data_IF_835479075629
#
_entry.id   IF_835479075629
#
_cell.length_a   1.000
_cell.length_b   1.000
_cell.length_c   1.000
_cell.angle_alpha   90.00
_cell.angle_beta   90.00
_cell.angle_gamma   90.00
#
_symmetry.space_group_name_H-M   'P 1'
#
loop_
_entity.id
_entity.type
_entity.pdbx_description
1 polymer ?
#
# COMPACT_ATOMS: atom_id res chain seq x y z
N UNK A 1 1.91 -46.61 13.49
CA UNK A 1 1.41 -44.98 13.83
C UNK A 1 2.18 -44.19 13.77
N UNK A 2 2.73 -43.35 13.00
CA UNK A 2 3.95 -42.30 12.28
C UNK A 2 3.24 -40.84 12.56
N UNK A 3 3.33 -40.36 13.93
CA UNK A 3 2.87 -38.56 14.21
C UNK A 3 3.47 -37.87 12.85
N UNK A 4 3.10 -37.50 11.93
CA UNK A 4 3.85 -36.58 11.35
C UNK A 4 3.31 -35.06 11.97
N UNK A 5 4.37 -34.24 12.65
CA UNK A 5 4.14 -33.26 13.22
C UNK A 5 4.64 -32.40 11.64
N UNK A 6 3.65 -31.81 11.49
CA UNK A 6 3.82 -30.65 10.51
C UNK A 6 3.90 -29.57 10.75
N UNK A 7 5.11 -29.16 10.79
CA UNK A 7 5.99 -27.55 11.34
C UNK A 7 5.58 -27.09 10.35
N UNK A 8 5.00 -25.87 10.90
CA UNK A 8 4.47 -25.02 10.05
C UNK A 8 5.87 -23.93 9.55
N UNK A 9 5.77 -23.79 8.12
CA UNK A 9 6.74 -23.19 7.42
C UNK A 9 6.90 -21.75 8.11
N UNK A 10 7.87 -21.16 8.98
CA UNK A 10 8.30 -20.17 9.40
C UNK A 10 8.70 -19.05 8.55
N UNK A 11 8.02 -18.18 7.81
CA UNK A 11 8.71 -17.56 6.61
C UNK A 11 9.73 -16.52 7.77
N UNK A 12 10.85 -16.73 7.64
CA UNK A 12 12.42 -15.95 7.99
C UNK A 12 12.25 -14.42 7.21
N UNK A 13 11.50 -13.47 7.45
CA UNK A 13 11.66 -12.26 6.85
C UNK A 13 12.82 -11.98 7.05
N UNK A 14 13.87 -11.58 5.74
CA UNK A 14 15.21 -10.88 6.29
C UNK A 14 14.65 -9.43 6.50
N UNK A 15 15.61 -9.03 7.45
CA UNK A 15 15.58 -7.77 8.67
C UNK A 15 14.91 -6.33 7.63
N UNK A 16 16.05 -6.27 6.17
CA UNK A 16 15.52 -5.22 5.22
C UNK A 16 14.21 -5.60 4.55
N UNK A 17 13.78 -6.92 4.60
CA UNK A 17 12.23 -7.31 3.98
C UNK A 17 11.31 -6.78 5.11
N UNK A 18 11.43 -6.82 6.54
CA UNK A 18 10.58 -6.28 7.46
C UNK A 18 10.54 -4.82 7.22
N UNK A 19 11.60 -4.23 7.18
CA UNK A 19 11.89 -2.85 7.06
C UNK A 19 10.67 -2.01 5.54
N UNK A 20 11.06 -2.84 4.52
CA UNK A 20 10.63 -2.50 3.58
C UNK A 20 8.71 -3.05 3.30
N UNK A 21 8.61 -3.77 3.79
CA UNK A 21 7.12 -4.06 4.43
C UNK A 21 6.67 -3.19 5.21
N UNK A 22 7.06 -2.68 6.31
CA UNK A 22 6.59 -1.45 7.11
C UNK A 22 6.47 -0.53 6.53
N UNK A 23 7.47 0.02 6.17
CA UNK A 23 7.44 1.49 5.26
C UNK A 23 6.57 1.12 3.54
N UNK A 24 6.56 0.18 3.28
CA UNK A 24 5.35 0.02 2.41
C UNK A 24 3.94 0.37 2.87
N UNK A 25 3.63 -0.31 3.61
CA UNK A 25 2.42 0.07 4.45
C UNK A 25 2.16 0.91 4.78
N UNK A 26 3.09 2.08 5.79
CA UNK A 26 2.89 3.00 5.80
C UNK A 26 2.61 4.24 5.26
N UNK A 27 3.63 4.13 3.90
CA UNK A 27 3.25 5.04 2.70
C UNK A 27 1.88 4.53 1.99
N UNK A 28 1.59 3.37 2.18
CA UNK A 28 -0.05 3.16 1.16
C UNK A 28 -0.84 3.07 2.48
N UNK A 29 -0.57 3.65 3.65
CA UNK A 29 -1.78 3.97 4.62
C UNK A 29 -1.63 6.03 4.51
N UNK A 30 -0.46 6.54 4.09
CA UNK A 30 -0.84 7.73 3.62
C UNK A 30 -2.01 7.99 1.96
N UNK A 31 -1.38 7.31 1.61
CA UNK A 31 -2.10 7.29 0.48
C UNK A 31 -3.78 7.13 0.72
N UNK A 32 -3.92 6.12 0.99
CA UNK A 32 -5.37 5.77 1.55
C UNK A 32 -5.99 7.04 2.72
N UNK A 33 -5.10 7.66 3.56
CA UNK A 33 -5.71 9.04 4.44
C UNK A 33 -5.91 10.22 3.17
N UNK A 34 -5.64 10.67 2.26
CA UNK A 34 -5.37 11.45 1.05
C UNK A 34 -6.68 10.89 0.33
N UNK A 35 -6.75 9.75 -0.21
CA UNK A 35 -8.40 9.59 -0.96
C UNK A 35 -9.25 9.57 0.33
N UNK A 36 -9.31 9.31 1.15
CA UNK A 36 -10.32 9.60 2.52
C UNK A 36 -10.76 10.94 2.76
N UNK A 37 -9.47 12.14 2.77
CA UNK A 37 -10.24 13.04 2.80
C UNK A 37 -10.57 13.62 1.53
N UNK A 38 -10.07 13.63 0.22
CA UNK A 38 -10.28 13.50 -0.83
C UNK A 38 -12.41 13.33 -1.42
N UNK A 39 -12.89 12.47 -0.32
CA UNK A 39 -13.97 11.63 -0.65
C UNK A 39 -14.74 12.37 0.75
N UNK A 40 -14.32 12.77 1.76
CA UNK A 40 -14.61 13.44 2.82
C UNK A 40 -15.52 15.12 2.13
N UNK A 41 -14.70 15.70 1.47
CA UNK A 41 -15.18 17.06 0.67
C UNK A 41 -16.49 16.42 -0.20
N UNK A 42 -17.72 17.57 1.23
CA UNK A 42 -19.19 17.15 0.59
C UNK A 42 -19.28 17.82 -1.20
N UNK A 43 -19.49 17.09 -1.68
CA UNK A 43 -19.71 17.69 -3.21
C UNK A 43 -21.38 18.02 -2.80
N UNK A 44 -21.79 19.32 -2.81
CA UNK A 44 -22.91 19.50 -2.56
C UNK A 44 -23.64 19.56 -4.18
N UNK A 45 -24.68 18.99 -4.52
CA UNK A 45 -25.40 18.59 -5.56
C UNK A 45 -26.11 20.04 -5.88
N UNK A 46 -25.01 20.83 -6.62
CA UNK A 46 -25.58 21.52 -8.06
C UNK A 46 -25.57 20.89 -9.30
N UNK A 47 -27.06 20.38 -9.37
CA UNK A 47 -27.55 19.60 -10.66
C UNK A 47 -26.85 19.13 -11.86
N UNK A 48 -26.68 17.43 -12.08
CA UNK A 48 -26.49 17.14 -13.39
C UNK A 48 -24.96 17.15 -13.19
N UNK A 49 -23.99 17.42 -12.35
CA UNK A 49 -22.48 16.79 -11.78
C UNK A 49 -22.09 17.78 -11.37
N UNK A 50 -20.48 17.20 -10.74
CA UNK A 50 -19.67 18.50 -10.28
C UNK A 50 -19.04 19.55 -11.12
N UNK A 51 -18.93 20.29 -10.48
CA UNK A 51 -18.11 21.17 -11.41
C UNK A 51 -17.15 22.09 -10.01
N UNK A 52 -15.76 21.75 -10.65
CA UNK A 52 -14.88 22.24 -9.81
C UNK A 52 -14.39 23.21 -10.50
N UNK A 53 -14.29 24.43 -10.10
CA UNK A 53 -13.50 25.64 -10.48
C UNK A 53 -11.89 25.47 -10.70
N UNK A 54 -11.26 25.82 -11.16
CA UNK A 54 -9.94 26.06 -11.77
C UNK A 54 -8.77 25.35 -10.85
N UNK A 55 -9.31 26.27 -9.58
CA UNK A 55 -8.26 26.09 -8.28
C UNK A 55 -8.24 24.56 -7.80
N UNK A 56 -9.50 24.25 -7.65
CA UNK A 56 -9.92 22.86 -7.09
C UNK A 56 -9.65 22.09 -8.40
N UNK A 57 -9.52 21.69 -9.17
CA UNK A 57 -9.22 21.16 -10.44
C UNK A 57 -7.64 20.74 -10.38
N UNK A 58 -6.90 22.23 -10.17
CA UNK A 58 -5.17 22.11 -9.80
C UNK A 58 -5.14 21.23 -8.62
N UNK A 59 -5.82 21.68 -7.51
CA UNK A 59 -6.02 20.72 -6.09
C UNK A 59 -5.35 19.62 -6.31
N UNK A 60 -6.99 19.14 -6.92
CA UNK A 60 -7.14 17.82 -7.12
C UNK A 60 -6.57 16.90 -8.05
N UNK A 61 -5.72 17.65 -9.49
CA UNK A 61 -4.41 16.83 -10.07
C UNK A 61 -3.59 16.45 -9.06
N UNK A 62 -2.76 17.58 -8.17
CA UNK A 62 -1.82 17.43 -7.44
C UNK A 62 -2.32 16.48 -6.20
N UNK A 63 -3.07 16.52 -5.88
CA UNK A 63 -3.69 15.37 -4.80
C UNK A 63 -3.15 13.85 -5.11
N UNK A 64 -4.41 14.15 -6.28
CA UNK A 64 -4.20 12.68 -7.35
C UNK A 64 -2.80 11.82 -7.73
N UNK A 65 -1.94 13.02 -7.93
CA UNK A 65 -0.41 12.21 -8.73
C UNK A 65 0.19 12.21 -6.97
N UNK A 66 0.23 12.88 -6.06
CA UNK A 66 1.05 12.64 -5.19
C UNK A 66 0.43 11.00 -4.44
N UNK A 67 -1.10 10.60 -4.43
CA UNK A 67 -1.88 9.55 -4.54
C UNK A 67 -0.96 8.34 -5.11
N UNK A 68 -0.79 8.39 -6.73
CA UNK A 68 -0.02 7.48 -7.51
C UNK A 68 1.03 7.59 -7.54
N UNK A 69 2.00 8.71 -6.74
CA UNK A 69 3.56 8.19 -6.61
C UNK A 69 4.22 7.66 -5.07
N UNK A 70 2.60 7.70 -4.25
CA UNK A 70 3.08 6.83 -2.61
C UNK A 70 2.33 5.29 -3.25
N UNK A 71 1.03 4.98 -3.92
CA UNK A 71 0.85 3.67 -4.41
C UNK A 71 2.52 3.32 -5.25
N UNK A 72 3.05 3.93 -6.24
CA UNK A 72 4.12 3.59 -6.94
C UNK A 72 5.46 2.91 -6.04
N UNK A 73 5.83 4.34 -5.18
CA UNK A 73 6.83 3.98 -4.15
C UNK A 73 6.44 2.53 -3.53
N UNK A 74 5.40 2.59 -2.71
CA UNK A 74 4.53 0.88 -1.96
C UNK A 74 4.87 -0.19 -2.86
N UNK A 75 4.68 0.13 -4.34
CA UNK A 75 4.91 -1.17 -5.26
C UNK A 75 6.26 -1.86 -5.16
N UNK A 76 7.13 -0.61 -5.38
CA UNK A 76 8.70 -0.73 -5.64
C UNK A 76 9.40 -1.03 -4.07
N UNK A 77 9.21 -0.72 -3.04
CA UNK A 77 9.22 -1.43 -1.47
C UNK A 77 8.81 -2.96 -1.79
N UNK A 78 7.96 -3.16 -1.89
CA UNK A 78 7.46 -4.58 -1.95
C UNK A 78 8.03 -5.23 -2.83
N UNK A 79 8.34 -5.11 -4.23
CA UNK A 79 9.08 -5.51 -5.66
C UNK A 79 10.56 -5.98 -4.72
N UNK A 80 11.54 -5.50 -3.65
CA UNK A 80 12.54 -5.74 -2.78
C UNK A 80 12.12 -6.84 -1.62
N UNK A 81 10.58 -7.32 -1.63
CA UNK A 81 10.65 -7.98 -0.22
C UNK A 81 10.48 -9.64 -1.20
N UNK A 82 11.56 -10.53 -0.73
CA UNK A 82 11.79 -11.90 -0.61
C UNK A 82 10.80 -12.50 0.11
N UNK A 83 9.50 -12.83 -0.44
CA UNK A 83 8.70 -14.06 0.56
C UNK A 83 8.78 -15.74 0.61
N UNK A 84 9.80 -15.69 -0.41
CA UNK A 84 10.22 -17.32 -0.57
C UNK A 84 10.57 -18.02 1.15
N UNK A 85 9.77 -19.49 0.98
CA UNK A 85 10.18 -20.30 2.32
C UNK A 85 11.48 -20.52 2.21
N UNK A 86 11.99 -20.62 3.50
CA UNK A 86 13.24 -20.90 3.77
C UNK A 86 13.38 -22.44 3.35
N UNK A 87 14.41 -22.47 2.40
CA UNK A 87 14.30 -24.49 2.13
C UNK A 87 15.05 -25.08 3.50
N UNK A 88 14.53 -25.80 4.23
CA UNK A 88 14.94 -26.37 5.34
C UNK A 88 16.17 -27.26 4.80
N UNK A 89 17.55 -26.67 5.41
CA UNK A 89 18.65 -27.84 5.02
C UNK A 89 18.44 -29.11 5.56
N UNK A 90 18.19 -29.58 4.73
CA UNK A 90 18.15 -31.49 5.15
C UNK A 90 19.67 -32.05 5.33
N UNK A 91 20.01 -31.99 6.32
CA UNK A 91 20.80 -32.64 6.90
C UNK A 91 20.93 -34.51 6.77
#
# INVERSE_FOLDING_TARGET
MANQTKVAAVSIIKPDSEHNLLEARDVLSEARYMVEFVNSITLLPRGKGLTLDPIQTTGLFYVMQHVADRIKKSEDLLEGVDISPVKGETA
#
